data_IF_604471099669
#
_entry.id   IF_604471099669
#
_cell.length_a   1.000
_cell.length_b   1.000
_cell.length_c   1.000
_cell.angle_alpha   90.00
_cell.angle_beta   90.00
_cell.angle_gamma   90.00
#
_symmetry.space_group_name_H-M   'P 1'
#
loop_
_entity.id
_entity.type
_entity.pdbx_description
1 polymer ?
#
# COMPACT_ATOMS: atom_id res chain seq x y z
N UNK A 1 -16.56 -33.14 -1.28
CA UNK A 1 -17.84 -32.36 -0.98
C UNK A 1 -17.82 -31.08 -1.67
N UNK A 2 -18.05 -30.69 -2.73
CA UNK A 2 -18.15 -29.53 -3.09
C UNK A 2 -19.59 -28.92 -2.20
N UNK A 3 -19.83 -27.85 -2.13
CA UNK A 3 -21.00 -27.09 -1.26
C UNK A 3 -21.77 -26.60 -2.61
N UNK A 4 -22.84 -27.03 -3.32
CA UNK A 4 -23.48 -26.82 -4.31
C UNK A 4 -24.10 -24.98 -3.45
N UNK A 5 -23.87 -24.46 -4.41
CA UNK A 5 -23.79 -23.09 -4.12
C UNK A 5 -25.34 -22.65 -5.10
N UNK A 6 -26.33 -22.56 -4.20
CA UNK A 6 -27.68 -22.13 -4.72
C UNK A 6 -27.63 -20.54 -3.73
N UNK A 7 -26.69 -19.67 -4.25
CA UNK A 7 -26.64 -18.49 -3.64
C UNK A 7 -27.86 -17.58 -4.31
N UNK A 8 -28.84 -17.14 -3.59
CA UNK A 8 -29.40 -16.18 -4.16
C UNK A 8 -29.09 -15.25 -4.08
N UNK A 9 -28.38 -14.41 -5.61
CA UNK A 9 -28.12 -13.11 -5.69
C UNK A 9 -29.02 -11.93 -5.07
N UNK A 10 -27.79 -11.47 -4.30
CA UNK A 10 -28.73 -10.63 -3.50
C UNK A 10 -28.36 -9.07 -4.52
N UNK A 11 -28.96 -8.04 -4.25
CA UNK A 11 -28.62 -6.55 -5.11
C UNK A 11 -27.33 -5.72 -4.51
N UNK A 12 -26.31 -5.70 -5.27
CA UNK A 12 -25.18 -4.85 -4.78
C UNK A 12 -25.19 -3.99 -3.59
N UNK A 13 -26.32 -3.03 -3.35
CA UNK A 13 -27.09 -1.92 -3.31
C UNK A 13 -27.11 -2.34 -1.82
N UNK A 14 -27.40 -3.41 -1.04
CA UNK A 14 -27.45 -4.24 0.35
C UNK A 14 -26.54 -4.11 1.27
N UNK A 15 -26.95 -3.24 2.07
CA UNK A 15 -25.22 -2.88 3.04
C UNK A 15 -25.10 -4.07 4.05
N UNK A 16 -26.47 -4.33 4.41
CA UNK A 16 -26.62 -5.81 5.16
C UNK A 16 -26.12 -7.18 5.17
N UNK A 17 -26.24 -7.47 3.50
CA UNK A 17 -25.81 -8.04 2.83
C UNK A 17 -24.49 -8.55 2.51
N UNK A 18 -23.97 -7.09 2.20
CA UNK A 18 -22.05 -7.12 1.69
C UNK A 18 -21.97 -7.33 3.73
N UNK A 19 -22.44 -6.68 4.70
CA UNK A 19 -21.59 -7.42 5.91
C UNK A 19 -21.89 -8.89 6.00
N UNK A 20 -22.90 -9.87 5.77
CA UNK A 20 -22.86 -10.56 5.89
C UNK A 20 -21.69 -11.64 4.98
N UNK A 21 -21.62 -11.18 3.85
CA UNK A 21 -21.05 -11.85 2.75
C UNK A 21 -19.51 -11.81 3.56
N UNK A 22 -18.74 -10.09 3.54
CA UNK A 22 -17.47 -10.06 4.40
C UNK A 22 -17.44 -10.86 5.63
N UNK A 23 -18.09 -11.05 6.17
CA UNK A 23 -18.26 -11.92 7.55
C UNK A 23 -17.90 -13.67 7.21
N UNK A 24 -18.98 -13.84 6.49
CA UNK A 24 -18.36 -15.23 5.58
C UNK A 24 -17.17 -15.47 5.50
N UNK A 25 -16.50 -14.66 4.34
CA UNK A 25 -15.11 -14.89 3.69
C UNK A 25 -13.84 -14.75 5.16
N UNK A 26 -14.30 -13.58 5.82
CA UNK A 26 -13.47 -13.79 7.02
C UNK A 26 -13.41 -15.08 7.76
N UNK A 27 -14.67 -15.83 8.09
CA UNK A 27 -14.90 -17.14 8.64
C UNK A 27 -14.07 -18.40 8.19
N UNK A 28 -14.49 -18.47 6.60
CA UNK A 28 -13.60 -19.24 5.40
C UNK A 28 -11.81 -19.18 5.67
N UNK A 29 -11.87 -17.84 5.67
CA UNK A 29 -9.98 -17.35 5.75
C UNK A 29 -9.42 -18.01 6.96
N UNK A 30 -10.01 -18.01 7.67
CA UNK A 30 -9.58 -18.49 9.48
C UNK A 30 -9.89 -19.58 9.56
N UNK A 31 -10.87 -20.54 9.22
CA UNK A 31 -10.45 -21.84 8.56
C UNK A 31 -9.98 -22.69 8.02
N UNK A 32 -9.41 -21.89 7.13
CA UNK A 32 -8.26 -21.88 5.95
C UNK A 32 -7.37 -22.30 6.41
N UNK A 33 -6.98 -20.78 7.03
CA UNK A 33 -5.79 -20.87 7.54
C UNK A 33 -5.09 -21.61 8.63
N UNK A 34 -6.19 -22.23 9.80
CA UNK A 34 -5.87 -23.19 10.85
C UNK A 34 -5.74 -24.30 10.50
N UNK A 35 -6.20 -24.84 9.09
CA UNK A 35 -6.16 -26.32 8.41
C UNK A 35 -5.18 -25.86 7.30
N UNK A 36 -4.83 -24.82 7.17
CA UNK A 36 -3.64 -24.42 6.00
C UNK A 36 -2.21 -25.65 6.29
N UNK A 37 -1.58 -25.52 7.51
CA UNK A 37 -0.75 -26.12 8.00
C UNK A 37 -0.87 -27.60 7.85
N UNK A 38 -1.79 -27.66 8.34
CA UNK A 38 -2.34 -29.80 8.80
C UNK A 38 -2.13 -30.18 7.09
N UNK A 39 -3.13 -29.23 6.22
CA UNK A 39 -3.25 -29.81 4.28
C UNK A 39 -1.95 -29.21 3.24
N UNK A 40 -1.15 -28.39 3.72
CA UNK A 40 -0.08 -27.65 2.83
C UNK A 40 1.46 -27.18 3.61
N UNK A 41 0.94 -27.83 5.06
CA UNK A 41 2.55 -27.65 5.73
C UNK A 41 3.51 -28.41 4.69
N UNK A 42 3.57 -29.42 4.65
CA UNK A 42 3.99 -30.50 3.55
C UNK A 42 5.17 -29.54 2.43
N UNK A 43 3.85 -28.23 2.26
CA UNK A 43 5.22 -27.18 1.22
C UNK A 43 5.96 -26.16 1.74
N UNK A 44 6.29 -26.34 3.26
CA UNK A 44 7.12 -25.76 4.01
C UNK A 44 8.76 -26.50 3.80
N UNK A 45 9.38 -25.73 3.23
CA UNK A 45 10.99 -26.66 3.41
C UNK A 45 11.12 -25.74 1.68
N UNK A 46 13.19 -26.12 1.56
CA UNK A 46 13.32 -25.98 0.64
C UNK A 46 12.74 -26.60 -0.89
N UNK A 47 12.83 -26.35 -1.66
CA UNK A 47 12.05 -27.00 -2.95
C UNK A 47 12.44 -28.46 -3.39
N UNK A 48 13.50 -28.72 -2.58
CA UNK A 48 14.63 -30.14 -3.17
C UNK A 48 13.53 -31.16 -2.20
N UNK A 49 12.61 -30.77 -1.08
CA UNK A 49 11.75 -32.03 -0.03
C UNK A 49 10.67 -32.29 -1.32
N UNK A 50 9.79 -31.24 -2.13
CA UNK A 50 8.56 -31.85 -2.58
C UNK A 50 8.92 -32.36 -4.04
N UNK A 51 10.05 -31.53 -5.17
CA UNK A 51 10.09 -31.61 -6.19
C UNK A 51 11.54 -32.73 -6.74
N UNK A 52 11.61 -33.44 -5.79
CA UNK A 52 13.33 -34.49 -5.70
C UNK A 52 13.28 -34.56 -7.29
N UNK A 53 12.20 -35.51 -7.77
CA UNK A 53 12.35 -36.47 -8.92
C UNK A 53 12.16 -35.45 -10.68
N UNK A 54 11.56 -34.17 -10.08
CA UNK A 54 11.65 -32.95 -11.46
C UNK A 54 12.40 -32.33 -11.05
N UNK A 55 13.89 -31.91 -10.39
CA UNK A 55 14.54 -31.25 -9.61
C UNK A 55 15.81 -31.06 -10.85
N UNK A 56 16.23 -32.47 -11.76
CA UNK A 56 17.17 -32.08 -11.98
C UNK A 56 16.99 -32.15 -13.71
N UNK A 57 15.55 -31.91 -13.50
CA UNK A 57 15.10 -31.21 -15.61
C UNK A 57 14.92 -30.08 -14.96
N UNK A 58 14.23 -29.72 -14.28
CA UNK A 58 14.21 -27.97 -13.86
C UNK A 58 15.19 -27.64 -13.50
N UNK A 59 16.13 -27.85 -12.96
CA UNK A 59 17.55 -26.95 -12.75
C UNK A 59 18.90 -27.30 -13.58
N UNK A 60 19.02 -26.50 -14.74
CA UNK A 60 20.09 -26.55 -15.54
C UNK A 60 21.26 -26.41 -14.74
N UNK A 61 21.78 -27.77 -15.19
CA UNK A 61 23.09 -27.66 -14.25
C UNK A 61 24.59 -27.11 -14.74
N UNK A 62 24.27 -26.10 -16.02
CA UNK A 62 25.17 -25.30 -16.96
C UNK A 62 25.13 -23.98 -16.72
N UNK A 63 23.86 -23.40 -16.20
CA UNK A 63 23.42 -22.52 -15.73
C UNK A 63 24.77 -21.62 -14.58
N UNK A 64 25.19 -20.52 -14.98
CA UNK A 64 26.32 -19.53 -14.45
C UNK A 64 25.63 -19.25 -13.04
N UNK A 65 25.83 -19.13 -11.93
CA UNK A 65 25.78 -18.84 -10.55
C UNK A 65 25.49 -16.96 -11.17
N UNK A 66 23.72 -16.70 -10.37
CA UNK A 66 24.08 -14.91 -10.80
C UNK A 66 24.62 -14.41 -10.45
N UNK A 67 25.08 -14.93 -8.96
CA UNK A 67 26.00 -14.06 -8.39
C UNK A 67 27.41 -13.72 -9.03
N UNK A 68 27.75 -14.71 -10.14
CA UNK A 68 28.95 -13.97 -10.79
C UNK A 68 28.64 -13.21 -11.80
N UNK A 69 27.51 -13.04 -12.27
CA UNK A 69 27.09 -12.51 -13.58
C UNK A 69 26.78 -10.71 -13.15
N UNK A 70 26.40 -10.65 -11.80
CA UNK A 70 26.30 -9.20 -11.42
C UNK A 70 27.88 -8.51 -11.31
N UNK A 71 28.46 -7.99 -12.77
CA UNK A 71 29.18 -7.27 -12.00
C UNK A 71 29.58 -6.49 -11.01
N UNK A 72 29.96 -6.36 -9.71
CA UNK A 72 30.17 -5.82 -8.56
C UNK A 72 30.51 -4.51 -8.65
N UNK A 73 30.05 -3.60 -8.95
CA UNK A 73 30.39 -2.45 -8.96
C UNK A 73 31.58 -2.01 -8.24
N UNK A 74 32.92 -2.26 -9.27
CA UNK A 74 34.47 -1.22 -8.92
C UNK A 74 33.99 -0.05 -7.83
N UNK A 75 34.44 -0.05 -7.08
CA UNK A 75 34.49 1.08 -5.65
C UNK A 75 35.45 2.12 -7.29
N UNK A 76 34.82 3.48 -7.52
CA UNK A 76 35.57 4.31 -8.35
C UNK A 76 36.80 5.22 -7.01
N UNK A 77 37.41 5.10 -7.39
CA UNK A 77 38.88 5.66 -6.46
C UNK A 77 38.18 6.83 -6.18
N UNK A 78 37.49 6.88 -5.00
CA UNK A 78 36.73 8.41 -4.29
C UNK A 78 37.61 9.47 -4.58
N UNK A 79 36.77 10.19 -5.29
CA UNK A 79 38.13 11.35 -6.38
C UNK A 79 37.90 12.83 -5.27
N UNK A 80 39.21 12.60 -4.59
CA UNK A 80 39.69 12.74 -3.23
C UNK A 80 39.51 14.72 -3.97
N UNK A 81 38.87 15.41 -5.03
CA UNK A 81 38.52 16.35 -5.04
C UNK A 81 36.90 16.97 -4.38
N UNK A 82 36.36 15.60 -4.89
CA UNK A 82 35.15 15.69 -4.28
C UNK A 82 34.86 16.24 -2.73
N UNK A 83 35.43 15.78 -1.81
CA UNK A 83 34.99 15.93 -0.46
C UNK A 83 36.20 17.23 -0.33
N UNK A 84 36.48 18.29 -0.87
CA UNK A 84 36.91 19.51 -0.94
C UNK A 84 36.19 20.78 -1.27
N UNK A 85 34.57 20.51 -1.59
CA UNK A 85 34.01 21.23 -2.50
C UNK A 85 33.44 22.56 -0.94
N UNK A 86 33.94 23.21 -1.22
CA UNK A 86 33.30 24.75 0.08
C UNK A 86 31.84 24.86 0.31
N UNK A 87 31.29 25.33 0.87
CA UNK A 87 30.02 25.65 0.09
C UNK A 87 29.50 26.55 -0.24
N UNK A 88 28.48 27.17 -1.21
CA UNK A 88 28.30 28.25 -1.74
C UNK A 88 28.11 29.24 -1.31
N UNK A 89 29.24 30.03 -1.39
CA UNK A 89 29.68 31.64 -0.96
C UNK A 89 28.50 32.66 -0.60
N UNK A 90 27.31 32.00 -1.83
CA UNK A 90 26.43 32.72 -1.66
C UNK A 90 25.11 31.99 -1.60
N UNK A 91 23.84 32.74 -0.70
CA UNK A 91 22.60 31.65 -1.13
C UNK A 91 22.37 31.69 -2.05
N UNK A 92 21.25 30.20 -2.26
CA UNK A 92 20.96 30.11 -3.44
C UNK A 92 19.68 31.09 -3.85
N UNK A 93 20.17 31.92 -4.98
CA UNK A 93 18.79 32.99 -5.06
C UNK A 93 17.39 32.23 -4.81
N UNK A 94 16.49 32.68 -4.26
CA UNK A 94 15.25 32.20 -3.97
C UNK A 94 14.37 32.12 -5.79
N UNK A 95 14.50 31.19 -5.77
CA UNK A 95 13.32 30.92 -7.42
C UNK A 95 11.75 31.61 -7.07
N UNK A 96 11.66 32.64 -7.98
CA UNK A 96 10.10 32.46 -7.99
C UNK A 96 9.02 31.64 -7.62
N UNK A 97 9.47 30.01 -8.03
CA UNK A 97 8.65 29.25 -7.77
C UNK A 97 8.68 28.70 -6.36
N UNK A 98 9.57 29.02 -5.69
CA UNK A 98 9.80 29.03 -3.77
C UNK A 98 9.58 29.98 -3.21
N UNK A 99 9.64 31.30 -3.73
CA UNK A 99 8.66 32.20 -3.46
C UNK A 99 7.02 32.39 -2.77
N UNK A 100 6.38 31.76 -4.40
CA UNK A 100 5.13 31.40 -4.77
C UNK A 100 4.83 30.36 -5.33
N UNK A 101 4.15 29.79 -4.19
CA UNK A 101 3.75 28.21 -4.04
C UNK A 101 3.23 26.99 -2.68
N UNK A 102 2.13 26.57 -3.03
CA UNK A 102 2.09 26.07 -1.76
C UNK A 102 2.97 25.27 -1.21
N UNK A 103 4.60 25.02 -1.32
CA UNK A 103 5.47 24.97 -0.46
C UNK A 103 6.33 26.48 0.08
N UNK A 104 5.73 27.71 -0.19
CA UNK A 104 5.75 28.82 0.64
C UNK A 104 5.53 29.41 2.22
N UNK A 105 6.59 29.25 3.00
CA UNK A 105 6.36 29.09 4.15
C UNK A 105 5.79 30.94 4.69
N UNK A 106 6.14 31.47 3.90
CA UNK A 106 5.46 33.10 3.97
C UNK A 106 4.44 33.57 3.77
N UNK A 107 3.35 34.38 4.66
CA UNK A 107 1.78 34.14 4.42
C UNK A 107 1.91 35.47 3.47
N UNK A 108 2.66 36.07 3.27
CA UNK A 108 2.54 37.40 2.59
C UNK A 108 2.52 36.94 0.65
N UNK A 109 2.85 35.40 0.24
CA UNK A 109 2.62 35.13 -0.48
C UNK A 109 1.74 33.81 -1.04
N UNK A 110 0.77 33.61 -0.07
CA UNK A 110 -0.16 32.73 -0.03
C UNK A 110 -1.36 33.51 -1.08
N UNK A 111 -1.56 32.51 -1.80
CA UNK A 111 -2.53 32.48 -2.90
C UNK A 111 -4.26 32.28 -2.26
N UNK A 112 -4.19 31.44 -1.29
CA UNK A 112 -5.64 31.42 -0.75
C UNK A 112 -6.34 32.60 0.07
N UNK A 113 -6.99 32.94 -0.65
CA UNK A 113 -8.10 34.06 -0.77
C UNK A 113 -9.12 33.77 0.65
N UNK A 114 -9.34 32.79 1.18
CA UNK A 114 -10.44 31.81 1.67
C UNK A 114 -9.66 31.40 2.67
N UNK A 115 -9.65 32.07 3.85
CA UNK A 115 -8.52 31.82 5.55
C UNK A 115 -9.72 30.68 5.81
N UNK A 116 -8.86 29.81 7.30
CA UNK A 116 -9.72 28.70 7.72
C UNK A 116 -11.01 28.88 8.61
N UNK A 117 -11.84 29.87 8.16
CA UNK A 117 -13.12 30.36 8.69
C UNK A 117 -13.89 29.79 7.54
N UNK A 118 -14.49 28.87 6.89
CA UNK A 118 -15.19 28.04 6.52
C UNK A 118 -16.49 28.10 7.95
N UNK A 119 -17.02 28.27 7.82
CA UNK A 119 -18.30 28.05 8.70
C UNK A 119 -18.79 26.68 8.54
N UNK A 120 -18.53 25.56 9.79
CA UNK A 120 -19.21 24.56 9.13
C UNK A 120 -20.41 24.37 8.72
N UNK A 121 -20.77 23.72 7.70
CA UNK A 121 -22.10 23.42 7.20
C UNK A 121 -22.89 23.07 8.87
N UNK A 122 -23.88 23.59 8.66
CA UNK A 122 -24.85 23.65 9.59
C UNK A 122 -25.60 21.83 9.79
N UNK A 123 -25.83 21.47 11.07
CA UNK A 123 -26.41 20.10 11.08
C UNK A 123 -27.59 20.02 10.31
N UNK A 124 -28.20 19.15 9.32
CA UNK A 124 -28.91 18.65 8.30
C UNK A 124 -29.92 18.83 9.07
N UNK A 125 -30.56 18.69 10.35
CA UNK A 125 -31.49 18.50 10.79
C UNK A 125 -31.72 19.76 10.94
N UNK A 126 -30.81 20.59 11.64
CA UNK A 126 -31.43 22.13 11.92
C UNK A 126 -31.91 22.91 10.63
N UNK A 127 -31.12 22.24 9.26
CA UNK A 127 -31.38 22.76 8.00
C UNK A 127 -32.87 22.37 7.67
N UNK A 128 -33.34 21.09 7.91
CA UNK A 128 -34.25 20.66 7.35
C UNK A 128 -35.68 20.81 8.48
N UNK A 129 -35.25 21.46 9.44
CA UNK A 129 -36.34 21.64 10.58
C UNK A 129 -36.84 20.51 11.05
N UNK A 130 -36.07 19.13 11.20
CA UNK A 130 -36.25 17.53 11.73
C UNK A 130 -36.52 17.50 13.13
N UNK A 131 -37.76 16.96 13.45
CA UNK A 131 -37.74 16.74 14.74
C UNK A 131 -36.48 15.48 15.19
N UNK A 132 -35.93 16.06 16.63
CA UNK A 132 -34.80 15.20 16.74
C UNK A 132 -34.69 13.64 17.49
N UNK A 133 -36.54 13.61 17.19
CA UNK A 133 -36.56 12.42 18.41
C UNK A 133 -37.52 11.59 17.67
N UNK A 134 -36.97 10.49 17.46
CA UNK A 134 -37.87 9.29 16.99
C UNK A 134 -37.48 8.46 18.40
N UNK A 135 -38.47 8.50 19.36
CA UNK A 135 -38.10 7.80 20.83
C UNK A 135 -38.51 6.32 20.04
N UNK A 136 -37.58 5.39 20.22
CA UNK A 136 -37.18 3.85 20.55
C UNK A 136 -37.91 3.34 22.29
#
# INVERSE_FOLDING_TARGET
>A
MAADGNGIEQPLDNQVAQDFIWRSHCEQEIRVAKSYDSRYGFLRGPISHFAKDDLDNIIDKNRPDWRTLVKQSEEEPQNIFISKILPSPRPVPQTTAGMIGWRCGSSDYWLERYGPCSKPRRDIHRQLNWPRNCNL
#
